data_IF_956099130323
#
_entry.id   IF_956099130323
#
_cell.length_a   1.000
_cell.length_b   1.000
_cell.length_c   1.000
_cell.angle_alpha   90.00
_cell.angle_beta   90.00
_cell.angle_gamma   90.00
#
_symmetry.space_group_name_H-M   'P 1'
#
loop_
_entity.id
_entity.type
_entity.pdbx_description
1 polymer ?
#
# COMPACT_ATOMS: atom_id res chain seq x y z
N UNK A 1 -5.33 -24.58 -12.10
CA UNK A 1 -5.41 -25.19 -11.16
C UNK A 1 -6.35 -24.69 -9.99
N UNK A 2 -7.24 -24.97 -9.40
CA UNK A 2 -7.95 -23.93 -7.87
C UNK A 2 -6.61 -24.19 -7.02
N UNK A 3 -6.51 -23.34 -6.37
CA UNK A 3 -5.79 -22.64 -5.20
C UNK A 3 -5.66 -24.01 -4.15
N UNK A 4 -6.28 -24.49 -3.91
CA UNK A 4 -6.15 -25.46 -2.92
C UNK A 4 -5.23 -26.84 -3.23
N UNK A 5 -5.54 -27.10 -4.91
CA UNK A 5 -4.11 -28.08 -5.32
C UNK A 5 -3.44 -27.62 -5.36
N UNK A 6 -2.97 -26.20 -5.83
CA UNK A 6 -1.52 -25.69 -5.83
C UNK A 6 -0.88 -26.07 -4.82
N UNK A 7 -1.25 -25.43 -3.29
CA UNK A 7 -0.99 -25.56 -1.94
C UNK A 7 -0.41 -26.99 -1.76
N UNK A 8 -1.42 -28.12 -2.22
CA UNK A 8 -1.50 -29.80 -1.84
C UNK A 8 -0.08 -30.29 -2.59
N UNK A 9 0.00 -29.63 -4.07
CA UNK A 9 1.43 -29.97 -4.67
C UNK A 9 2.31 -29.48 -3.85
N UNK A 10 2.81 -27.97 -3.83
CA UNK A 10 3.97 -27.67 -3.32
C UNK A 10 4.05 -28.07 -1.52
N UNK A 11 3.05 -28.28 -0.82
CA UNK A 11 3.77 -28.81 0.64
C UNK A 11 3.71 -30.45 0.48
N UNK A 12 3.22 -31.47 -1.02
CA UNK A 12 3.69 -32.54 -1.29
C UNK A 12 5.61 -32.84 -1.75
N UNK A 13 5.82 -31.64 -2.38
CA UNK A 13 7.25 -31.25 -2.69
C UNK A 13 8.17 -30.37 -1.57
N UNK A 14 7.59 -29.61 -0.52
CA UNK A 14 8.64 -29.17 0.17
C UNK A 14 8.47 -30.53 1.55
N UNK A 15 7.60 -31.25 1.72
CA UNK A 15 7.70 -32.43 2.59
C UNK A 15 9.26 -33.36 1.93
N UNK A 16 9.07 -33.82 1.10
CA UNK A 16 10.55 -34.11 0.39
C UNK A 16 11.95 -34.12 0.31
N UNK A 17 11.77 -32.65 0.34
CA UNK A 17 13.13 -32.14 0.49
C UNK A 17 12.99 -31.56 2.31
N UNK A 18 14.26 -32.71 2.62
CA UNK A 18 14.00 -32.88 4.56
C UNK A 18 15.14 -31.39 4.69
N UNK A 19 16.37 -30.54 4.37
CA UNK A 19 16.58 -29.29 4.32
C UNK A 19 16.30 -28.40 3.41
N UNK A 20 16.18 -27.45 3.66
CA UNK A 20 16.53 -26.08 2.68
C UNK A 20 17.35 -25.32 3.25
N UNK A 21 18.25 -25.26 2.91
CA UNK A 21 19.69 -24.19 3.07
C UNK A 21 19.24 -22.91 2.76
N UNK A 22 18.89 -22.25 1.91
CA UNK A 22 18.67 -21.41 1.35
C UNK A 22 17.21 -21.14 1.21
N UNK A 23 17.01 -19.73 1.65
CA UNK A 23 15.52 -19.55 1.50
C UNK A 23 14.66 -19.29 0.17
N UNK A 24 15.45 -18.58 -0.97
CA UNK A 24 15.79 -18.33 -2.40
C UNK A 24 15.17 -19.79 -2.81
N UNK A 25 15.52 -21.01 -2.01
CA UNK A 25 14.80 -22.30 -2.80
C UNK A 25 13.19 -22.23 -2.72
N UNK A 26 12.61 -21.98 -1.84
CA UNK A 26 11.28 -21.64 -1.02
C UNK A 26 10.54 -21.20 -2.66
N UNK A 27 10.89 -19.65 -3.68
CA UNK A 27 10.67 -19.41 -4.16
C UNK A 27 10.85 -19.77 -5.55
N UNK A 28 11.82 -20.64 -5.77
CA UNK A 28 11.65 -21.33 -6.81
C UNK A 28 10.74 -22.57 -7.57
N UNK A 29 10.53 -23.10 -5.89
CA UNK A 29 9.65 -24.15 -5.61
C UNK A 29 8.28 -23.57 -5.73
N UNK A 30 7.68 -22.35 -5.59
CA UNK A 30 6.42 -21.99 -5.41
C UNK A 30 6.29 -21.58 -6.77
N UNK A 31 7.06 -20.64 -7.69
CA UNK A 31 7.53 -20.41 -8.59
C UNK A 31 6.99 -21.10 -10.18
N UNK A 32 7.17 -22.80 -9.53
CA UNK A 32 7.04 -23.69 -10.55
C UNK A 32 5.47 -23.89 -10.83
N UNK A 33 4.84 -23.70 -9.58
CA UNK A 33 3.42 -23.86 -9.61
C UNK A 33 2.29 -22.51 -9.23
N UNK A 34 2.69 -21.23 -9.41
CA UNK A 34 2.31 -20.08 -9.11
C UNK A 34 3.20 -19.16 -9.42
N UNK A 35 2.73 -17.83 -9.56
CA UNK A 35 3.51 -16.42 -10.25
C UNK A 35 3.45 -16.16 -8.33
N UNK A 36 4.93 -15.96 -8.36
CA UNK A 36 5.29 -15.08 -7.30
C UNK A 36 5.27 -13.78 -7.41
N UNK A 37 4.63 -12.83 -6.40
CA UNK A 37 5.01 -11.25 -6.81
C UNK A 37 5.89 -10.40 -5.40
N UNK A 38 6.59 -10.57 -5.46
CA UNK A 38 7.42 -9.99 -4.66
C UNK A 38 7.32 -8.40 -4.15
N UNK A 39 7.02 -8.12 -2.73
CA UNK A 39 6.69 -7.17 -2.13
C UNK A 39 7.08 -6.05 -2.69
N UNK A 40 8.77 -6.04 -2.49
CA UNK A 40 9.88 -5.11 -3.22
C UNK A 40 9.50 -4.51 -4.30
N UNK A 41 8.47 -5.12 -5.23
CA UNK A 41 8.50 -4.43 -6.67
C UNK A 41 7.30 -3.90 -6.84
N UNK A 42 6.62 -3.48 -5.65
CA UNK A 42 5.22 -2.91 -5.02
C UNK A 42 5.17 -2.03 -4.63
N UNK A 43 4.76 -0.81 -5.38
CA UNK A 43 4.41 0.38 -4.01
C UNK A 43 3.73 0.41 -3.13
N UNK A 44 3.97 0.19 -1.98
CA UNK A 44 3.19 -0.09 -1.18
C UNK A 44 2.67 1.41 -0.10
N UNK A 45 1.61 1.81 -0.23
CA UNK A 45 1.01 2.71 0.21
C UNK A 45 0.23 2.60 1.18
N UNK A 46 0.55 3.76 2.44
CA UNK A 46 -0.68 3.92 3.73
C UNK A 46 -1.73 4.38 3.25
N UNK A 47 -2.89 3.46 3.14
CA UNK A 47 -3.95 3.70 2.72
C UNK A 47 -4.27 4.09 4.22
N UNK A 48 -4.49 3.58 5.41
CA UNK A 48 -4.82 3.39 6.38
C UNK A 48 -5.01 4.60 7.25
N UNK A 49 -3.70 5.50 6.97
CA UNK A 49 -3.35 6.93 7.86
C UNK A 49 -4.29 7.95 6.44
N UNK A 50 -4.06 7.88 5.36
CA UNK A 50 -4.83 8.34 4.39
C UNK A 50 -6.54 8.58 4.32
N UNK A 51 -6.99 7.20 4.84
CA UNK A 51 -8.12 7.14 4.81
C UNK A 51 -8.60 7.62 6.25
N UNK A 52 -8.25 7.57 6.97
CA UNK A 52 -8.37 8.36 8.27
C UNK A 52 -8.19 9.91 8.40
N UNK A 53 -7.31 9.82 7.40
CA UNK A 53 -7.00 11.82 6.96
C UNK A 53 -8.41 12.18 6.08
N UNK A 54 -8.86 11.72 5.03
CA UNK A 54 -9.94 11.87 3.99
C UNK A 54 -11.35 11.69 4.69
N UNK A 55 -11.23 10.18 5.17
CA UNK A 55 -12.82 10.11 5.57
C UNK A 55 -13.24 10.05 7.22
N UNK A 56 -14.32 10.00 6.95
CA UNK A 56 -15.26 10.47 8.91
C UNK A 56 -14.89 8.95 9.45
N UNK A 57 -14.81 8.25 10.27
CA UNK A 57 -15.01 7.24 11.22
C UNK A 57 -16.00 7.16 11.35
N UNK A 58 -16.92 5.67 11.14
CA UNK A 58 -18.15 5.32 11.28
C UNK A 58 -19.32 5.64 12.82
N UNK A 59 -18.92 6.54 13.65
CA UNK A 59 -18.94 7.11 14.69
C UNK A 59 -19.66 8.05 14.54
N UNK A 60 -18.97 9.18 13.58
CA UNK A 60 -19.06 10.05 13.32
C UNK A 60 -19.98 10.56 11.86
N UNK A 61 -21.05 9.38 11.39
CA UNK A 61 -21.49 9.35 10.43
C UNK A 61 -22.68 9.43 10.41
N UNK A 62 -23.72 10.08 10.37
CA UNK A 62 -25.28 10.32 10.58
C UNK A 62 -26.33 9.46 10.95
N UNK A 63 -25.61 8.14 10.84
CA UNK A 63 -26.20 6.73 11.71
C UNK A 63 -25.27 6.09 11.87
N UNK A 64 -25.76 5.29 13.07
CA UNK A 64 -25.38 4.68 14.04
C UNK A 64 -25.01 3.06 13.17
N UNK A 65 -23.62 2.67 12.40
CA UNK A 65 -23.42 1.51 11.75
C UNK A 65 -23.96 0.04 12.08
N UNK A 66 -23.73 0.03 13.58
CA UNK A 66 -23.77 -1.49 13.75
C UNK A 66 -25.29 -1.93 13.78
N UNK A 67 -26.69 -0.64 13.78
CA UNK A 67 -28.04 -0.66 13.87
C UNK A 67 -28.28 -0.77 12.14
N UNK A 68 -27.52 -0.76 11.08
CA UNK A 68 -28.31 -0.74 9.81
C UNK A 68 -27.53 -1.92 8.92
N UNK A 69 -28.59 -2.37 8.21
CA UNK A 69 -28.53 -4.04 7.75
C UNK A 69 -27.80 -3.79 6.07
N UNK A 70 -28.19 -2.59 5.62
CA UNK A 70 -27.88 -2.10 4.16
C UNK A 70 -27.05 -0.91 4.50
N UNK A 71 -26.19 -0.53 3.36
CA UNK A 71 -25.28 0.62 3.21
C UNK A 71 -25.42 0.94 1.69
N UNK A 72 -25.61 1.88 1.60
CA UNK A 72 -25.67 2.60 -0.03
C UNK A 72 -25.20 3.27 0.03
N UNK A 73 -23.58 3.29 -0.90
CA UNK A 73 -22.84 4.09 -1.31
C UNK A 73 -23.22 4.87 -2.71
N UNK A 74 -23.56 6.20 -2.69
CA UNK A 74 -23.16 6.56 -4.71
C UNK A 74 -22.52 7.35 -4.72
N UNK A 75 -22.18 7.92 -5.74
CA UNK A 75 -20.99 8.87 -6.29
C UNK A 75 -21.70 9.32 -6.27
N UNK A 76 -21.67 11.40 -6.09
CA UNK A 76 -22.20 12.42 -6.20
C UNK A 76 -21.21 13.00 -7.68
N UNK A 77 -22.06 13.67 -8.58
CA UNK A 77 -21.36 14.81 -9.71
C UNK A 77 -20.30 15.37 -9.14
N UNK A 78 -20.05 15.59 -8.00
CA UNK A 78 -18.73 16.78 -7.46
C UNK A 78 -17.97 16.18 -6.75
N UNK A 79 -17.65 14.53 -7.34
CA UNK A 79 -16.52 13.35 -6.94
C UNK A 79 -16.43 13.43 -5.44
N UNK A 80 -17.73 13.51 -5.07
CA UNK A 80 -18.18 13.39 -3.29
C UNK A 80 -18.78 11.95 -3.22
N UNK A 81 -18.34 11.07 -1.93
CA UNK A 81 -19.02 9.75 -1.71
C UNK A 81 -19.95 10.39 -0.88
N UNK A 82 -21.10 10.04 -0.91
CA UNK A 82 -22.53 9.81 -0.07
C UNK A 82 -22.78 8.40 0.30
N UNK A 83 -23.28 8.27 1.63
CA UNK A 83 -23.27 7.14 2.35
C UNK A 83 -24.76 7.20 2.99
N UNK A 84 -25.44 6.53 2.90
CA UNK A 84 -26.65 5.99 3.52
C UNK A 84 -26.79 4.86 4.17
N UNK A 85 -27.01 4.39 5.48
CA UNK A 85 -27.61 3.60 6.16
C UNK A 85 -28.87 3.02 6.44
N UNK A 86 -29.55 2.17 6.44
CA UNK A 86 -30.42 1.23 5.99
C UNK A 86 -30.87 0.17 7.30
N UNK A 87 -31.96 0.63 8.00
CA UNK A 87 -31.86 -0.31 9.04
C UNK A 87 -32.77 -1.98 8.60
N UNK A 88 -33.22 -1.58 7.89
CA UNK A 88 -34.24 -2.90 6.94
C UNK A 88 -33.66 -3.03 5.25
N UNK A 89 -33.75 -4.09 4.99
CA UNK A 89 -33.50 -4.54 3.48
C UNK A 89 -34.21 -3.86 2.16
N UNK A 90 -35.31 -3.53 2.57
CA UNK A 90 -36.11 -3.57 1.25
C UNK A 90 -37.53 -2.24 1.48
N UNK A 91 -36.17 -1.16 1.90
CA UNK A 91 -36.80 0.60 2.12
C UNK A 91 -35.98 1.35 1.65
N UNK A 92 -36.24 2.32 0.99
CA UNK A 92 -35.15 3.62 0.80
C UNK A 92 -35.45 4.69 1.50
N UNK A 93 -35.55 4.94 2.62
CA UNK A 93 -35.48 5.46 3.94
C UNK A 93 -33.98 6.29 3.70
N UNK A 94 -34.14 7.57 4.14
CA UNK A 94 -33.29 8.36 5.11
C UNK A 94 -32.38 9.32 3.89
N UNK A 95 -31.53 10.55 4.48
CA UNK A 95 -30.63 11.24 3.61
C UNK A 95 -29.33 10.25 3.23
N UNK A 96 -28.62 10.47 1.92
CA UNK A 96 -27.17 10.51 1.81
C UNK A 96 -26.47 11.57 2.22
N UNK A 97 -25.71 11.52 3.15
CA UNK A 97 -24.56 12.17 3.86
C UNK A 97 -23.26 12.32 3.09
N UNK A 98 -22.12 13.01 3.17
CA UNK A 98 -20.92 12.87 2.55
C UNK A 98 -20.01 12.27 3.09
N UNK A 99 -19.19 11.08 2.58
CA UNK A 99 -18.27 10.21 3.64
C UNK A 99 -17.60 10.81 3.94
N UNK A 100 -16.92 12.00 3.39
CA UNK A 100 -15.45 12.75 3.47
C UNK A 100 -15.81 13.56 4.57
N UNK A 101 -14.33 14.38 5.53
CA UNK A 101 -14.54 14.92 6.71
C UNK A 101 -14.48 16.12 5.35
N UNK A 102 -15.37 17.88 5.97
CA UNK A 102 -15.05 19.06 5.59
C UNK A 102 -14.39 19.20 4.56
N UNK A 103 -14.31 19.87 3.47
CA UNK A 103 -12.85 20.24 2.48
C UNK A 103 -12.12 19.21 2.05
N UNK A 104 -12.24 18.21 2.22
CA UNK A 104 -11.78 16.72 1.77
C UNK A 104 -12.19 16.07 0.37
N UNK A 105 -11.93 15.46 -0.42
CA UNK A 105 -12.43 14.84 -1.78
C UNK A 105 -11.68 13.35 -1.64
N UNK A 106 -11.98 12.40 -2.22
CA UNK A 106 -11.29 11.13 -1.98
C UNK A 106 -10.11 11.28 -3.24
N UNK A 107 -10.73 11.98 -4.53
CA UNK A 107 -9.32 12.35 -5.70
C UNK A 107 -8.28 13.11 -5.04
N UNK A 108 -8.42 13.62 -3.77
CA UNK A 108 -7.27 14.23 -3.12
C UNK A 108 -6.76 13.85 -2.19
N UNK A 109 -7.02 12.34 -2.27
CA UNK A 109 -6.11 11.75 -1.57
C UNK A 109 -4.87 11.14 -2.10
N UNK A 110 -3.53 11.34 -1.80
CA UNK A 110 -2.10 11.06 -2.27
C UNK A 110 -1.40 9.97 -1.14
N UNK A 111 -1.76 8.69 -0.74
CA UNK A 111 -0.99 8.45 0.35
C UNK A 111 0.43 8.10 -0.07
N UNK A 112 0.99 8.44 1.48
CA UNK A 112 2.38 7.83 1.45
C UNK A 112 3.10 6.83 1.16
N UNK A 113 3.98 6.48 0.12
CA UNK A 113 4.68 4.82 -0.28
C UNK A 113 5.42 4.82 1.38
N UNK A 114 5.22 3.60 1.86
CA UNK A 114 5.95 3.07 2.66
C UNK A 114 7.28 2.51 2.73
N UNK A 115 8.14 2.43 3.52
CA UNK A 115 9.28 2.30 2.84
C UNK A 115 9.02 0.71 3.36
N UNK A 116 9.88 0.02 2.06
CA UNK A 116 10.06 -1.68 2.77
C UNK A 116 10.85 -1.94 3.81
N UNK A 117 10.43 -3.09 4.81
CA UNK A 117 10.73 -3.25 6.18
C UNK A 117 10.30 -2.47 7.25
N UNK A 118 10.79 -2.44 8.35
CA UNK A 118 10.78 -2.32 9.51
C UNK A 118 12.45 -1.64 9.46
N UNK A 119 12.21 -0.17 9.29
CA UNK A 119 13.58 0.62 10.33
C UNK A 119 13.25 0.41 11.35
N UNK A 120 14.44 -0.36 12.07
CA UNK A 120 15.03 -0.72 12.79
C UNK A 120 15.29 0.92 14.00
N UNK A 121 14.61 0.96 14.76
CA UNK A 121 14.82 2.48 15.82
C UNK A 121 15.67 1.78 16.83
N UNK A 122 17.13 2.66 16.59
CA UNK A 122 17.95 2.36 17.21
C UNK A 122 19.27 2.39 16.63
N UNK A 123 20.35 2.13 17.68
CA UNK A 123 22.24 2.48 16.96
C UNK A 123 21.84 0.51 16.24
N UNK A 124 22.55 0.60 15.07
CA UNK A 124 22.56 -1.05 14.62
C UNK A 124 23.77 -1.94 15.09
N UNK A 125 25.15 -0.90 15.46
CA UNK A 125 26.41 -1.46 16.36
C UNK A 125 25.71 -2.78 17.21
N UNK A 126 24.31 -2.48 17.77
CA UNK A 126 24.53 -3.65 18.10
C UNK A 126 23.99 -4.93 17.83
N UNK A 127 23.23 -4.81 16.94
CA UNK A 127 22.72 -5.91 15.75
C UNK A 127 23.76 -6.52 15.09
N UNK A 128 25.08 -6.11 14.57
CA UNK A 128 26.03 -6.17 14.01
C UNK A 128 27.11 -6.86 15.49
N UNK A 129 26.80 -6.37 16.39
CA UNK A 129 27.95 -7.54 17.46
C UNK A 129 27.13 -8.91 17.75
N UNK A 130 25.55 -8.53 18.02
CA UNK A 130 25.01 -9.93 17.94
C UNK A 130 25.30 -10.65 16.77
N UNK A 131 25.10 -10.31 15.49
CA UNK A 131 25.43 -11.11 14.09
C UNK A 131 26.82 -11.54 14.31
N UNK A 132 27.83 -10.67 14.60
CA UNK A 132 29.21 -11.58 14.89
C UNK A 132 29.16 -12.75 15.77
N UNK A 133 28.69 -12.35 16.95
CA UNK A 133 28.69 -13.58 18.13
C UNK A 133 28.09 -14.48 17.61
N UNK A 134 27.17 -14.87 17.11
CA UNK A 134 26.34 -16.15 17.08
C UNK A 134 26.41 -16.58 15.70
N UNK A 135 26.99 -15.57 14.59
CA UNK A 135 27.32 -16.29 13.14
C UNK A 135 28.51 -15.89 12.78
N UNK A 136 30.02 -15.44 13.75
CA UNK A 136 30.93 -15.26 13.40
C UNK A 136 30.73 -13.81 12.49
N UNK A 137 32.52 -13.28 12.20
CA UNK A 137 32.14 -12.14 11.35
C UNK A 137 32.17 -12.48 9.90
N UNK A 138 31.02 -12.83 9.40
CA UNK A 138 30.58 -12.54 7.80
C UNK A 138 30.91 -10.95 7.44
N UNK A 139 32.27 -11.22 6.71
CA UNK A 139 32.21 -10.23 6.00
C UNK A 139 31.24 -10.57 4.52
N UNK A 140 30.79 -10.04 3.61
CA UNK A 140 29.91 -9.89 2.59
C UNK A 140 27.95 -10.48 2.60
N UNK A 141 27.62 -9.63 3.14
CA UNK A 141 26.11 -10.38 3.21
C UNK A 141 25.35 -8.69 2.68
N UNK A 142 25.92 -7.87 2.83
CA UNK A 142 25.59 -6.42 3.44
C UNK A 142 25.48 -5.78 1.62
N UNK A 143 25.84 -6.21 0.65
CA UNK A 143 25.88 -5.60 -0.95
C UNK A 143 24.83 -5.73 -1.47
N UNK A 144 23.75 -6.70 -1.52
CA UNK A 144 22.42 -6.66 -2.49
C UNK A 144 21.36 -6.17 -1.62
N UNK A 145 21.35 -5.24 -0.59
CA UNK A 145 20.23 -4.47 -0.55
C UNK A 145 20.43 -3.03 0.26
N UNK A 146 21.11 -2.66 -0.85
CA UNK A 146 21.28 -1.33 -0.94
C UNK A 146 21.92 -0.95 -2.26
N UNK A 147 20.98 -1.08 -3.12
CA UNK A 147 20.34 -0.54 -4.75
C UNK A 147 19.38 0.43 -4.48
N UNK A 148 19.37 1.34 -4.21
CA UNK A 148 18.81 2.39 -4.39
C UNK A 148 18.81 3.95 -4.25
N UNK A 149 19.83 4.71 -5.13
CA UNK A 149 20.61 5.75 -5.93
C UNK A 149 19.39 6.76 -5.31
N UNK A 150 19.37 7.66 -5.15
CA UNK A 150 18.83 8.82 -4.41
C UNK A 150 18.94 9.50 -5.89
N UNK A 151 18.43 9.61 -6.70
CA UNK A 151 18.29 11.22 -8.01
C UNK A 151 18.47 12.51 -7.17
N UNK A 152 19.85 13.20 -6.79
CA UNK A 152 19.91 14.50 -6.71
C UNK A 152 19.25 15.63 -7.37
N UNK A 153 18.40 16.21 -6.33
CA UNK A 153 18.25 18.15 -6.51
C UNK A 153 19.29 18.34 -7.26
N UNK A 154 18.77 18.81 -8.96
CA UNK A 154 19.29 19.73 -9.92
C UNK A 154 18.17 20.94 -9.55
N UNK A 155 18.43 21.86 -8.84
CA UNK A 155 18.02 23.27 -8.56
C UNK A 155 18.39 24.28 -10.08
N UNK A 156 17.14 25.12 -10.52
CA UNK A 156 17.63 26.49 -11.18
C UNK A 156 18.32 26.44 -11.88
N UNK A 157 18.20 26.93 -12.92
CA UNK A 157 18.89 28.38 -13.72
C UNK A 157 17.81 29.07 -14.46
N UNK A 158 17.11 30.37 -13.90
CA UNK A 158 16.45 31.62 -14.13
C UNK A 158 16.75 32.17 -15.29
N UNK A 159 16.55 32.33 -16.19
CA UNK A 159 16.92 33.35 -17.07
C UNK A 159 15.53 33.57 -18.44
N UNK A 160 14.34 34.28 -17.94
CA UNK A 160 14.16 35.31 -18.21
C UNK A 160 14.38 35.83 -19.73
N UNK A 161 13.28 35.92 -20.79
CA UNK A 161 12.94 37.62 -21.25
C UNK A 161 11.67 37.34 -22.13
N UNK A 162 11.00 38.07 -21.80
CA UNK A 162 9.68 38.57 -22.22
C UNK A 162 9.52 38.67 -24.14
N UNK A 163 7.87 38.74 -24.38
CA UNK A 163 7.34 39.09 -25.17
C UNK A 163 6.82 38.73 -26.58
N UNK A 164 5.88 38.35 -26.73
CA UNK A 164 4.62 39.43 -27.07
C UNK A 164 4.16 38.85 -28.43
N UNK A 165 2.22 38.97 -28.60
CA UNK A 165 1.91 39.27 -29.84
C UNK A 165 1.06 37.89 -30.74
N UNK A 166 0.20 37.92 -30.67
CA UNK A 166 -0.52 36.78 -31.86
C UNK A 166 -2.11 36.32 -31.35
N UNK A 167 -2.91 36.96 -31.31
CA UNK A 167 -4.07 36.58 -31.47
C UNK A 167 -4.38 36.42 -33.03
N UNK A 168 -5.29 35.10 -33.33
CA UNK A 168 -6.25 35.07 -34.38
C UNK A 168 -6.23 33.63 -34.36
N UNK A 169 -7.86 32.96 -34.91
CA UNK A 169 -8.41 32.06 -35.08
C UNK A 169 -9.50 31.80 -35.66
N UNK A 170 -10.10 31.81 -36.83
CA UNK A 170 -11.10 31.85 -37.39
C UNK A 170 -12.21 30.62 -36.88
#
# INVERSE_FOLDING_TARGET
>A
MPPDRVFGVIEKQLRKKSVIVNPVEYDQIIENYATIRKIQAWNIFDWRREATRVLKRPVAWHFQFNKMKRFIFNKSSKDNVLVRGQPHYFTDFGMAKGLCKKGNKISFSSPKSLPYGRQLKGDKSSINKLLVTHFGATENVNNELVGAEEPEAAANDEKSCTNAVGYDLE
#
